data_IF_447443177502
#
_entry.id   IF_447443177502
#
_cell.length_a   1.000
_cell.length_b   1.000
_cell.length_c   1.000
_cell.angle_alpha   90.00
_cell.angle_beta   90.00
_cell.angle_gamma   90.00
#
_symmetry.space_group_name_H-M   'P 1'
#
loop_
_entity.id
_entity.type
_entity.pdbx_description
1 polymer ?
#
# COMPACT_ATOMS: atom_id res chain seq x y z
N UNK A 1 6.36 6.45 7.21
CA UNK A 1 6.68 7.81 6.26
C UNK A 1 6.22 9.31 6.98
N UNK A 2 4.65 8.79 7.49
CA UNK A 2 3.55 9.95 7.25
C UNK A 2 4.16 11.22 8.22
N UNK A 3 5.39 10.96 8.65
CA UNK A 3 5.71 12.33 9.68
C UNK A 3 6.82 12.88 9.41
N UNK A 4 7.56 12.21 8.50
CA UNK A 4 9.34 12.38 8.11
C UNK A 4 9.53 14.21 8.04
N UNK A 5 8.81 14.82 7.11
CA UNK A 5 8.70 16.09 7.17
C UNK A 5 7.81 17.18 7.61
N UNK A 6 7.19 17.13 9.16
CA UNK A 6 6.81 17.67 9.59
C UNK A 6 6.62 17.74 11.15
N UNK A 7 6.76 19.26 11.73
CA UNK A 7 6.81 18.89 13.54
C UNK A 7 6.06 18.67 14.01
N UNK A 8 4.80 18.07 13.76
CA UNK A 8 3.87 17.24 14.57
C UNK A 8 4.19 15.98 15.47
N UNK A 9 4.00 16.01 16.49
CA UNK A 9 4.08 14.62 17.59
C UNK A 9 2.79 13.90 17.69
N UNK A 10 2.16 13.80 17.42
CA UNK A 10 0.90 13.16 17.59
C UNK A 10 0.89 11.85 17.53
N UNK A 11 0.64 10.90 17.88
CA UNK A 11 0.67 9.47 18.17
C UNK A 11 -0.95 8.58 17.49
N UNK A 12 -1.34 7.73 16.54
CA UNK A 12 -2.36 6.90 16.35
C UNK A 12 -1.79 6.00 15.17
N UNK A 13 -2.26 4.43 15.33
CA UNK A 13 -2.03 3.45 14.88
C UNK A 13 -3.03 2.42 15.77
N UNK A 14 -2.78 1.28 14.92
CA UNK A 14 -3.46 -0.36 15.17
C UNK A 14 -2.76 -0.62 16.41
N UNK A 15 -3.41 -0.84 17.47
CA UNK A 15 -2.80 -1.78 18.69
C UNK A 15 -3.65 -3.07 18.21
N UNK A 16 -2.83 -4.29 17.60
CA UNK A 16 -3.58 -5.35 17.87
C UNK A 16 -3.22 -6.43 19.14
N UNK A 17 -4.21 -7.30 19.06
CA UNK A 17 -5.00 -8.09 20.15
C UNK A 17 -3.62 -8.99 20.40
N UNK A 18 -3.83 -9.67 21.78
CA UNK A 18 -2.30 -10.27 22.50
C UNK A 18 -2.65 -11.30 22.25
N UNK A 19 -3.69 -12.02 21.81
CA UNK A 19 -4.19 -13.85 21.33
C UNK A 19 -3.22 -13.78 19.80
N UNK A 20 -2.57 -15.04 19.59
CA UNK A 20 -1.62 -15.70 18.95
C UNK A 20 -2.82 -16.06 17.85
N UNK A 21 -3.78 -16.69 18.31
CA UNK A 21 -4.83 -17.35 17.61
C UNK A 21 -6.01 -16.40 16.54
N UNK A 22 -6.60 -17.19 15.79
CA UNK A 22 -7.78 -16.44 15.02
C UNK A 22 -8.85 -16.50 16.66
N UNK A 23 -9.40 -15.20 16.31
CA UNK A 23 -10.89 -15.53 17.27
C UNK A 23 -11.57 -16.75 16.88
N UNK A 24 -12.75 -17.45 18.45
CA UNK A 24 -13.11 -18.72 17.66
C UNK A 24 -14.58 -18.28 16.88
N UNK A 25 -14.71 -17.11 17.03
CA UNK A 25 -16.18 -16.27 15.92
C UNK A 25 -15.92 -16.19 14.79
N UNK A 26 -14.63 -16.18 14.20
CA UNK A 26 -14.16 -16.24 12.83
C UNK A 26 -12.84 -16.97 12.59
N UNK A 27 -14.11 -18.60 12.42
CA UNK A 27 -13.79 -19.68 12.16
C UNK A 27 -14.29 -19.84 10.36
N UNK A 28 -13.04 -19.09 9.89
CA UNK A 28 -13.40 -19.63 8.10
C UNK A 28 -11.78 -20.42 7.96
N UNK A 29 -11.93 -21.67 7.01
CA UNK A 29 -10.99 -21.94 6.70
C UNK A 29 -9.82 -21.01 5.43
N UNK A 30 -8.62 -21.50 5.56
CA UNK A 30 -7.54 -20.86 5.73
C UNK A 30 -7.85 -20.56 3.83
N UNK A 31 -7.75 -21.44 2.81
CA UNK A 31 -7.99 -21.69 1.60
C UNK A 31 -9.33 -20.63 0.77
N UNK A 32 -10.17 -20.54 1.65
CA UNK A 32 -11.58 -19.64 1.52
C UNK A 32 -11.08 -18.07 2.11
N UNK A 33 -10.21 -17.80 2.50
CA UNK A 33 -9.52 -16.58 2.88
C UNK A 33 -8.76 -16.15 1.39
N UNK A 34 -7.53 -16.88 1.52
CA UNK A 34 -6.88 -16.93 0.41
C UNK A 34 -7.37 -16.70 -0.66
N UNK A 35 -8.66 -17.73 -1.45
CA UNK A 35 -9.55 -17.20 -2.76
C UNK A 35 -10.26 -16.09 -2.36
N UNK A 36 -10.74 -15.54 -1.37
CA UNK A 36 -11.29 -13.92 -1.27
C UNK A 36 -10.00 -13.17 -1.58
N UNK A 37 -9.30 -12.94 -1.12
CA UNK A 37 -7.82 -12.00 -0.76
C UNK A 37 -7.14 -11.96 -2.49
N UNK A 38 -7.60 -12.70 -3.34
CA UNK A 38 -7.12 -13.06 -4.81
C UNK A 38 -8.51 -12.54 -5.60
N UNK A 39 -9.58 -12.81 -5.20
CA UNK A 39 -10.73 -12.39 -5.48
C UNK A 39 -10.89 -10.76 -6.04
N UNK A 40 -10.68 -10.42 -4.46
CA UNK A 40 -10.82 -9.08 -4.41
C UNK A 40 -8.73 -7.94 -5.10
N UNK A 41 -8.24 -8.90 -5.25
CA UNK A 41 -7.06 -7.89 -6.16
C UNK A 41 -7.48 -7.98 -7.20
N UNK A 42 -8.34 -8.98 -7.94
CA UNK A 42 -8.89 -9.05 -9.43
C UNK A 42 -9.69 -8.22 -9.65
N UNK A 43 -10.20 -7.49 -8.55
CA UNK A 43 -11.24 -6.65 -8.37
C UNK A 43 -11.08 -5.14 -8.53
N UNK A 44 -9.71 -5.12 -8.46
CA UNK A 44 -8.16 -4.24 -8.51
C UNK A 44 -8.37 -3.46 -7.53
N UNK A 45 -8.33 -4.22 -6.31
CA UNK A 45 -8.38 -3.55 -4.76
C UNK A 45 -6.74 -3.71 -3.88
N UNK A 46 -6.07 -2.93 -3.69
CA UNK A 46 -5.46 -2.40 -3.52
C UNK A 46 -4.95 -3.26 -1.92
N UNK A 47 -3.82 -4.17 -1.12
CA UNK A 47 -3.40 -5.05 -0.67
C UNK A 47 -3.65 -4.47 1.06
N UNK A 48 -3.98 -2.71 0.87
CA UNK A 48 -4.50 -2.00 2.43
C UNK A 48 -5.69 -2.39 2.64
N UNK A 49 -6.48 -2.13 1.03
CA UNK A 49 -7.95 -2.46 0.99
C UNK A 49 -8.93 -3.68 0.90
N UNK A 50 -7.85 -4.17 0.96
CA UNK A 50 -8.18 -6.00 1.18
C UNK A 50 -8.89 -6.18 2.32
N UNK A 51 -7.25 -5.77 3.24
CA UNK A 51 -7.37 -5.85 4.78
C UNK A 51 -8.74 -5.68 5.40
N UNK A 52 -8.92 -4.11 5.02
CA UNK A 52 -10.22 -3.97 5.36
C UNK A 52 -11.63 -4.55 4.97
N UNK A 53 -11.69 -5.13 3.99
CA UNK A 53 -12.62 -5.52 3.19
C UNK A 53 -12.83 -6.59 3.87
N UNK A 54 -11.71 -7.66 4.09
CA UNK A 54 -11.90 -9.06 5.06
C UNK A 54 -12.08 -8.49 6.42
N UNK A 55 -11.56 -7.33 7.11
CA UNK A 55 -12.22 -6.94 8.81
C UNK A 55 -13.39 -6.27 8.54
N UNK A 56 -14.19 -6.03 7.67
CA UNK A 56 -15.04 -5.57 7.64
C UNK A 56 -16.59 -6.41 6.90
N UNK A 57 -16.39 -6.79 5.90
CA UNK A 57 -17.23 -7.79 5.17
C UNK A 57 -17.14 -9.08 5.10
N UNK A 58 -15.94 -9.53 5.46
CA UNK A 58 -15.55 -10.71 5.43
C UNK A 58 -15.41 -11.87 4.24
N UNK A 59 -15.67 -12.90 4.42
CA UNK A 59 -15.39 -14.26 3.27
C UNK A 59 -16.95 -14.17 2.76
N UNK A 60 -17.62 -14.73 3.34
CA UNK A 60 -18.66 -15.21 3.30
C UNK A 60 -19.59 -14.44 4.91
N UNK A 61 -19.55 -12.48 4.79
CA UNK A 61 -20.18 -12.23 6.71
C UNK A 61 -19.85 -12.82 7.75
N UNK A 62 -18.91 -13.47 7.67
CA UNK A 62 -17.97 -13.76 9.26
C UNK A 62 -16.44 -12.81 8.74
N UNK A 63 -16.33 -11.86 9.60
CA UNK A 63 -15.41 -11.00 9.21
C UNK A 63 -14.31 -10.91 10.20
N UNK A 64 -12.93 -10.98 8.92
CA UNK A 64 -11.33 -11.80 9.79
C UNK A 64 -10.88 -10.33 9.84
N UNK A 65 -10.76 -10.53 11.42
CA UNK A 65 -9.33 -9.52 11.48
C UNK A 65 -8.34 -8.91 11.73
N UNK A 66 -7.78 -10.25 11.52
CA UNK A 66 -6.40 -10.68 11.15
C UNK A 66 -6.08 -11.89 10.08
N UNK A 67 -5.83 -11.49 8.93
CA UNK A 67 -5.53 -12.39 7.92
C UNK A 67 -4.26 -12.85 8.36
N UNK A 68 -3.06 -12.55 9.17
CA UNK A 68 -2.42 -13.39 9.43
C UNK A 68 -1.90 -14.47 10.51
N UNK A 69 -3.49 -14.03 11.38
CA UNK A 69 -3.67 -14.38 12.46
C UNK A 69 -4.42 -15.95 11.84
N UNK A 70 -4.93 -15.84 10.71
CA UNK A 70 -6.15 -16.92 10.35
C UNK A 70 -5.44 -17.74 9.14
N UNK A 71 -4.64 -17.50 8.29
CA UNK A 71 -3.60 -18.35 7.14
C UNK A 71 -2.43 -18.37 7.67
N UNK A 72 -1.70 -17.38 8.02
CA UNK A 72 -0.21 -18.00 8.54
C UNK A 72 0.55 -16.90 7.71
N UNK A 73 0.05 -16.58 6.77
CA UNK A 73 0.37 -15.69 5.58
C UNK A 73 0.21 -14.22 5.77
N UNK A 74 0.79 -13.48 5.49
CA UNK A 74 0.44 -11.67 4.98
C UNK A 74 -0.38 -11.70 3.54
N UNK A 75 -0.99 -10.68 3.36
CA UNK A 75 -2.02 -10.42 2.27
C UNK A 75 -1.26 -10.21 1.22
N UNK A 76 0.23 -9.45 1.33
CA UNK A 76 1.31 -9.78 0.21
C UNK A 76 1.90 -10.98 -0.05
N UNK A 77 2.07 -11.86 0.67
CA UNK A 77 2.01 -13.21 0.84
C UNK A 77 1.50 -14.08 -0.46
N UNK A 78 0.26 -14.13 -0.05
CA UNK A 78 -0.68 -14.89 -0.11
C UNK A 78 -1.35 -14.28 -1.82
N UNK A 79 -0.96 -12.82 -2.20
CA UNK A 79 -0.94 -12.18 -3.29
C UNK A 79 0.27 -12.71 -4.41
N UNK A 80 1.57 -12.83 -3.71
CA UNK A 80 2.53 -12.75 -4.67
C UNK A 80 2.49 -14.72 -4.90
N UNK A 81 2.09 -15.71 -3.71
CA UNK A 81 1.72 -16.82 -4.26
C UNK A 81 0.56 -17.20 -5.19
N UNK A 82 0.22 -16.44 -5.54
CA UNK A 82 -1.19 -16.89 -6.54
C UNK A 82 -0.52 -15.63 -8.41
N UNK A 83 0.68 -15.37 -7.81
CA UNK A 83 1.01 -14.46 -9.01
C UNK A 83 0.01 -13.27 -8.89
N UNK A 84 -0.89 -12.73 -8.01
CA UNK A 84 -2.33 -11.76 -8.57
C UNK A 84 -1.47 -10.59 -7.65
N UNK A 85 -0.01 -9.99 -6.97
CA UNK A 85 0.42 -9.37 -6.62
C UNK A 85 0.53 -8.17 -8.01
N UNK A 86 0.47 -6.70 -7.53
CA UNK A 86 1.24 -5.42 -8.38
C UNK A 86 2.47 -5.77 -8.58
N UNK A 87 3.28 -5.58 -9.68
CA UNK A 87 4.34 -5.20 -9.42
C UNK A 87 5.36 -4.14 -9.02
N UNK A 88 4.70 -3.47 -8.25
CA UNK A 88 4.94 -2.12 -8.06
C UNK A 88 4.50 -2.27 -6.62
N UNK A 89 5.42 -1.78 -5.31
CA UNK A 89 4.63 -1.63 -3.60
C UNK A 89 3.65 -0.86 -3.99
N UNK A 90 2.65 -1.10 -3.46
CA UNK A 90 1.53 -0.18 -2.90
C UNK A 90 1.77 1.21 -2.34
N UNK A 91 2.44 1.45 -1.28
CA UNK A 91 3.49 2.26 -0.75
C UNK A 91 4.19 3.18 -1.50
N UNK A 92 4.84 2.94 -2.25
CA UNK A 92 5.57 3.42 -3.43
C UNK A 92 4.60 4.38 -4.77
N UNK A 93 3.64 3.64 -4.96
CA UNK A 93 2.67 4.09 -6.51
C UNK A 93 2.17 4.84 -5.67
N UNK A 94 1.60 4.62 -4.52
CA UNK A 94 0.81 5.98 -4.28
C UNK A 94 1.07 7.48 -3.93
N UNK A 95 2.43 7.16 -3.52
CA UNK A 95 3.40 8.55 -3.55
C UNK A 95 3.75 8.50 -4.62
N UNK A 96 3.95 7.94 -6.17
CA UNK A 96 4.23 8.18 -7.11
C UNK A 96 2.92 9.50 -7.60
N UNK A 97 1.93 8.39 -7.26
CA UNK A 97 0.57 8.72 -8.32
C UNK A 97 0.03 10.45 -7.35
N UNK A 98 0.84 10.33 -5.93
CA UNK A 98 0.37 11.70 -5.37
C UNK A 98 1.26 12.74 -6.28
N UNK A 99 2.47 12.50 -6.38
CA UNK A 99 3.31 13.40 -6.55
C UNK A 99 3.20 13.85 -8.11
N UNK A 100 2.52 12.78 -8.66
CA UNK A 100 2.30 13.40 -10.55
C UNK A 100 1.01 14.79 -10.36
N UNK A 101 -0.01 14.45 -9.77
CA UNK A 101 -1.14 15.15 -9.47
C UNK A 101 -0.79 16.54 -8.93
N UNK A 102 0.57 16.63 -7.80
CA UNK A 102 1.06 17.46 -7.57
C UNK A 102 2.01 18.42 -8.32
N UNK A 103 2.50 17.83 -9.30
CA UNK A 103 3.40 18.86 -10.43
C UNK A 103 2.21 18.93 -11.32
N UNK A 104 0.96 18.15 -11.89
CA UNK A 104 -0.17 18.88 -12.56
C UNK A 104 -0.03 19.69 -11.97
N UNK A 105 -0.60 20.25 -10.86
CA UNK A 105 -1.33 21.40 -10.13
C UNK A 105 -0.06 22.82 -10.49
N UNK A 106 0.82 22.54 -10.08
CA UNK A 106 2.14 23.25 -9.75
C UNK A 106 2.58 23.97 -11.16
N UNK A 107 1.93 23.24 -12.56
CA UNK A 107 2.48 23.50 -13.75
C UNK A 107 1.30 24.69 -14.24
N UNK A 108 -0.02 24.64 -13.76
CA UNK A 108 -0.80 25.56 -13.66
C UNK A 108 -0.62 26.73 -12.99
N UNK A 109 -0.45 26.21 -11.37
CA UNK A 109 -0.33 27.05 -10.42
C UNK A 109 1.15 27.68 -9.80
N UNK A 110 1.79 27.87 -10.29
CA UNK A 110 3.73 28.22 -10.08
C UNK A 110 3.74 28.96 -8.88
N UNK A 111 2.89 30.05 -8.43
CA UNK A 111 2.97 31.12 -7.22
C UNK A 111 2.20 29.82 -5.75
N UNK A 112 1.94 28.82 -6.08
CA UNK A 112 1.42 28.01 -4.85
C UNK A 112 2.49 27.18 -4.47
N UNK A 113 3.34 28.31 -3.57
CA UNK A 113 4.74 28.02 -2.26
C UNK A 113 4.35 26.76 -1.78
N UNK A 114 2.82 26.42 -1.05
CA UNK A 114 2.60 25.25 -0.35
C UNK A 114 2.53 24.37 -0.73
N UNK A 115 2.23 24.01 -2.35
CA UNK A 115 2.06 22.93 -2.73
C UNK A 115 3.62 22.21 -3.53
N UNK A 116 3.87 23.52 -3.63
CA UNK A 116 5.54 23.56 -4.16
C UNK A 116 6.03 22.90 -3.53
N UNK A 117 6.13 22.97 -2.02
CA UNK A 117 6.86 22.60 -0.90
C UNK A 117 6.65 21.03 -0.22
N UNK A 118 5.21 20.69 -0.69
CA UNK A 118 4.67 19.56 -0.70
C UNK A 118 5.01 18.33 -1.35
N UNK A 119 5.32 19.23 -2.68
CA UNK A 119 6.05 18.28 -3.91
C UNK A 119 7.47 18.09 -3.78
N UNK A 120 7.99 18.84 -3.22
CA UNK A 120 9.41 18.52 -2.74
C UNK A 120 9.60 17.26 -1.72
N UNK A 121 8.54 17.25 -0.67
CA UNK A 121 8.92 16.96 0.38
C UNK A 121 8.22 15.17 0.08
N UNK A 122 7.45 15.38 -0.93
CA UNK A 122 6.81 14.07 -1.68
C UNK A 122 7.94 13.08 -2.57
N UNK A 123 8.59 14.02 -3.34
CA UNK A 123 9.61 13.42 -3.97
C UNK A 123 10.61 13.10 -3.02
N UNK A 124 11.19 13.58 -1.86
CA UNK A 124 11.91 13.51 -1.03
C UNK A 124 11.73 12.18 -0.48
N UNK A 125 10.45 11.71 -0.28
CA UNK A 125 9.60 10.31 -0.03
C UNK A 125 9.77 9.51 -0.81
N UNK A 126 9.45 9.45 -1.74
CA UNK A 126 9.94 8.46 -3.44
C UNK A 126 11.48 8.11 -3.80
N UNK A 127 12.10 9.25 -3.63
CA UNK A 127 13.85 8.48 -3.24
C UNK A 127 13.97 7.94 -2.51
N UNK A 128 13.63 8.25 -1.01
CA UNK A 128 14.06 7.35 -0.24
C UNK A 128 13.77 5.99 0.03
N UNK A 129 11.93 5.69 -0.67
CA UNK A 129 11.77 4.50 -1.03
C UNK A 129 12.44 3.88 -2.22
N UNK A 130 12.54 4.02 -3.04
CA UNK A 130 13.13 3.42 -3.52
C UNK A 130 14.68 3.37 -3.38
N UNK A 131 15.37 3.82 -2.84
CA UNK A 131 16.36 3.44 -2.59
C UNK A 131 16.17 2.17 -1.52
N UNK A 132 15.16 1.71 -0.94
CA UNK A 132 14.92 1.05 -0.17
C UNK A 132 14.66 -0.13 -1.08
N UNK A 133 14.19 -0.03 -1.90
CA UNK A 133 13.20 -1.38 -2.69
C UNK A 133 14.26 -1.70 -3.76
N UNK A 134 15.05 -1.12 -4.23
CA UNK A 134 16.05 -0.93 -4.64
C UNK A 134 17.13 -2.49 -4.86
N UNK A 135 16.60 -3.06 -6.32
CA UNK A 135 17.12 -4.76 -6.05
C UNK A 135 16.45 -5.56 -5.46
N UNK A 136 15.17 -5.31 -4.80
CA UNK A 136 13.91 -6.01 -4.84
C UNK A 136 13.24 -6.13 -5.36
N UNK A 137 11.58 -5.00 -4.87
CA UNK A 137 11.11 -5.07 -5.86
C UNK A 137 10.55 -3.73 -7.04
N UNK A 138 12.24 -3.25 -7.20
CA UNK A 138 12.73 -1.97 -8.21
C UNK A 138 14.03 -2.46 -8.65
N UNK A 139 13.96 -2.24 -10.07
CA UNK A 139 15.30 -2.44 -10.96
C UNK A 139 16.56 -1.77 -10.16
N UNK A 140 17.42 -2.27 -10.33
CA UNK A 140 18.87 -1.66 -9.70
C UNK A 140 19.14 -0.15 -9.90
N UNK A 141 18.80 -0.23 -11.62
CA UNK A 141 19.01 1.06 -12.28
C UNK A 141 17.90 2.01 -12.07
N UNK A 142 16.93 1.52 -11.51
CA UNK A 142 16.29 2.52 -11.39
C UNK A 142 15.90 3.86 -10.53
N UNK A 143 15.75 4.77 -11.07
CA UNK A 143 15.72 6.70 -10.70
C UNK A 143 14.57 7.25 -10.78
N UNK A 144 14.19 8.01 -9.59
CA UNK A 144 12.89 8.75 -9.82
C UNK A 144 12.73 9.86 -10.83
N UNK A 145 12.65 10.23 -11.95
CA UNK A 145 12.08 10.67 -12.61
C UNK A 145 10.25 11.86 -12.89
N UNK A 146 9.94 12.61 -13.36
CA UNK A 146 8.33 12.22 -13.62
C UNK A 146 8.17 11.48 -14.52
N UNK A 147 8.66 11.46 -15.36
CA UNK A 147 8.63 10.56 -16.91
C UNK A 147 8.35 8.81 -16.79
N UNK A 148 9.67 8.17 -15.53
CA UNK A 148 9.41 7.00 -15.29
C UNK A 148 8.20 7.33 -14.28
N UNK A 149 8.16 7.79 -13.59
CA UNK A 149 6.77 7.88 -12.57
C UNK A 149 5.55 7.95 -13.45
N UNK A 150 5.58 8.11 -14.53
CA UNK A 150 4.37 8.10 -14.85
C UNK A 150 4.15 6.88 -15.62
N UNK A 151 5.17 6.33 -16.47
CA UNK A 151 5.46 5.19 -16.88
C UNK A 151 5.18 4.07 -16.13
N UNK A 152 5.93 3.88 -14.58
CA UNK A 152 5.12 3.20 -13.58
C UNK A 152 3.86 3.25 -13.57
N UNK A 153 2.97 4.11 -13.74
CA UNK A 153 1.29 4.08 -13.66
C UNK A 153 0.31 3.32 -14.47
N UNK A 154 0.96 3.38 -15.97
CA UNK A 154 0.24 3.19 -17.03
C UNK A 154 0.35 1.87 -17.09
N UNK A 155 1.75 1.04 -16.97
CA UNK A 155 1.78 -0.38 -16.54
C UNK A 155 0.82 -1.20 -15.30
#
# INVERSE_FOLDING_TARGET
MARMHTRRRGSSGSDKPVADDSPEWSDVDAEDIESRVVELAEQGYDPSQIGMKLRDEGVTGTPIPDVKLATGKKVTEILEEHDAGSSVPEDFRNLVERAIGLREHMEENPQDHQNKRALQNTESKIRRLADYYRGDQLPEDFTYTYENGVELLEE
#
